data_IF_910880409039
#
_entry.id   IF_910880409039
#
_cell.length_a   1.000
_cell.length_b   1.000
_cell.length_c   1.000
_cell.angle_alpha   90.00
_cell.angle_beta   90.00
_cell.angle_gamma   90.00
#
_symmetry.space_group_name_H-M   'P 1'
#
loop_
_entity.id
_entity.type
_entity.pdbx_description
1 polymer ?
#
# COMPACT_ATOMS: atom_id res chain seq x y z
N UNK A 1 -4.36 -7.33 -31.71
CA UNK A 1 -3.61 -7.31 -30.04
C UNK A 1 -2.39 -6.49 -30.28
N UNK A 2 -2.49 -5.80 -29.29
CA UNK A 2 -1.07 -5.08 -29.04
C UNK A 2 0.29 -5.54 -28.34
N UNK A 3 1.68 -5.66 -28.64
CA UNK A 3 2.39 -6.55 -28.04
C UNK A 3 3.23 -5.67 -27.15
N UNK A 4 4.15 -6.15 -26.35
CA UNK A 4 5.00 -5.50 -24.92
C UNK A 4 6.03 -6.49 -24.82
N UNK A 5 7.39 -6.02 -24.93
CA UNK A 5 8.41 -6.64 -24.80
C UNK A 5 7.90 -7.28 -22.87
N UNK A 6 7.60 -6.18 -21.88
CA UNK A 6 7.25 -6.36 -20.22
C UNK A 6 5.73 -5.27 -20.64
N UNK A 7 5.08 -6.24 -19.44
CA UNK A 7 4.20 -5.82 -19.21
C UNK A 7 4.15 -6.20 -17.85
N UNK A 8 4.11 -4.86 -16.99
CA UNK A 8 3.72 -4.59 -15.58
C UNK A 8 2.73 -4.72 -14.85
N UNK A 9 2.31 -5.48 -14.09
CA UNK A 9 1.02 -5.27 -13.13
C UNK A 9 1.04 -4.72 -12.03
N UNK A 10 1.03 -4.09 -12.06
CA UNK A 10 0.80 -2.62 -10.32
C UNK A 10 1.70 -1.34 -10.47
N UNK A 11 1.40 -0.58 -10.66
CA UNK A 11 2.40 0.80 -10.78
C UNK A 11 2.82 1.25 -9.15
N UNK A 12 2.73 0.64 -8.39
CA UNK A 12 3.61 0.57 -6.86
C UNK A 12 4.33 0.87 -6.76
N UNK A 13 5.54 0.36 -5.60
CA UNK A 13 7.11 0.64 -5.72
C UNK A 13 7.93 -0.21 -6.66
N UNK A 14 7.48 -1.57 -6.72
CA UNK A 14 8.05 -2.52 -6.94
C UNK A 14 7.75 -2.49 -8.45
N UNK A 15 7.05 -2.14 -9.40
CA UNK A 15 6.04 -2.31 -10.59
C UNK A 15 7.07 -0.77 -11.09
N UNK A 16 7.10 0.32 -10.46
CA UNK A 16 7.56 1.60 -11.07
C UNK A 16 9.34 1.47 -11.05
N UNK A 17 10.09 0.40 -10.01
CA UNK A 17 11.27 0.44 -9.96
C UNK A 17 11.81 -0.37 -11.04
N UNK A 18 10.95 -1.82 -11.51
CA UNK A 18 10.81 -2.90 -12.46
C UNK A 18 10.98 -2.41 -13.84
N UNK A 19 10.33 -1.09 -14.16
CA UNK A 19 10.00 -0.74 -15.19
C UNK A 19 11.11 0.54 -15.72
N UNK A 20 11.94 1.14 -14.51
CA UNK A 20 12.80 2.17 -15.10
C UNK A 20 14.04 1.06 -15.08
N UNK A 21 14.06 0.31 -14.10
CA UNK A 21 15.10 -0.49 -14.37
C UNK A 21 15.53 -1.52 -15.67
N UNK A 22 14.39 -1.96 -16.03
CA UNK A 22 14.26 -2.66 -17.40
C UNK A 22 14.27 -1.59 -18.32
N UNK A 23 13.91 -0.09 -18.72
CA UNK A 23 13.87 0.51 -19.97
C UNK A 23 15.50 0.75 -19.99
N UNK A 24 16.75 1.20 -18.48
CA UNK A 24 17.88 1.33 -18.45
C UNK A 24 18.69 0.26 -18.64
N UNK A 25 18.14 -1.12 -19.15
CA UNK A 25 18.95 -2.20 -19.52
C UNK A 25 18.40 -2.56 -21.12
N UNK A 26 17.83 -1.03 -21.82
CA UNK A 26 17.73 -1.23 -23.18
C UNK A 26 16.37 -1.78 -23.87
N UNK A 27 15.27 -2.38 -22.47
CA UNK A 27 14.23 -2.54 -23.26
C UNK A 27 13.01 -1.73 -23.72
N UNK A 28 12.74 -1.62 -24.46
CA UNK A 28 11.76 0.00 -24.74
C UNK A 28 10.39 -0.54 -24.80
N UNK A 29 9.70 -1.79 -24.86
CA UNK A 29 8.30 -2.09 -25.44
C UNK A 29 7.96 -1.89 -23.48
N UNK A 30 7.55 -1.38 -22.93
CA UNK A 30 7.24 -1.66 -21.29
C UNK A 30 6.21 -0.85 -21.38
N UNK A 31 4.69 -1.70 -20.79
CA UNK A 31 3.67 -1.42 -20.04
C UNK A 31 3.58 -1.59 -18.96
N UNK A 32 3.09 -0.26 -17.66
CA UNK A 32 2.51 -0.41 -16.25
C UNK A 32 1.25 -0.75 -16.55
N UNK A 33 0.40 -1.73 -16.22
CA UNK A 33 -1.11 -1.27 -15.93
C UNK A 33 -1.78 -1.18 -14.60
N UNK A 34 -2.09 -0.18 -13.94
CA UNK A 34 -2.59 0.47 -12.87
C UNK A 34 -3.93 -0.07 -12.83
N UNK A 35 -4.66 -0.46 -11.58
CA UNK A 35 -6.45 -0.35 -11.39
C UNK A 35 -6.41 1.33 -10.35
N UNK A 36 -5.46 1.75 -9.95
CA UNK A 36 -5.71 3.05 -9.34
C UNK A 36 -5.69 4.40 -10.49
N UNK A 37 -6.26 5.54 -9.60
CA UNK A 37 -6.15 6.50 -10.82
C UNK A 37 -4.83 7.32 -10.71
N UNK A 38 -3.86 6.66 -10.11
CA UNK A 38 -2.35 7.45 -10.03
C UNK A 38 -1.49 6.09 -9.65
N UNK A 39 -0.27 6.29 -10.14
CA UNK A 39 0.79 5.39 -9.88
C UNK A 39 1.41 5.89 -8.22
N UNK A 40 2.04 4.79 -7.68
CA UNK A 40 2.87 4.80 -6.66
C UNK A 40 2.34 3.92 -5.49
N UNK A 41 0.84 3.46 -6.05
CA UNK A 41 0.54 2.13 -5.01
C UNK A 41 0.35 2.51 -3.56
N UNK A 42 0.69 1.44 -2.75
CA UNK A 42 0.50 1.85 -1.24
C UNK A 42 1.31 2.94 -0.64
N UNK A 43 2.23 3.68 -1.18
CA UNK A 43 3.23 4.20 -0.51
C UNK A 43 2.57 5.84 -0.62
N UNK A 44 1.30 5.93 -1.32
CA UNK A 44 0.75 7.22 -1.30
C UNK A 44 -0.26 7.79 -0.44
N UNK A 45 -0.58 6.57 -0.04
CA UNK A 45 -1.35 6.61 1.66
C UNK A 45 -0.22 6.76 3.15
N UNK A 46 1.03 5.78 2.56
CA UNK A 46 2.07 5.73 3.42
C UNK A 46 3.03 7.40 3.76
N UNK A 47 2.03 8.55 4.68
CA UNK A 47 2.22 9.67 4.52
C UNK A 47 3.63 10.10 5.61
N UNK A 48 4.41 8.98 6.25
CA UNK A 48 4.89 9.12 7.40
C UNK A 48 6.39 8.80 6.71
N UNK A 49 7.90 9.21 7.56
CA UNK A 49 8.97 8.91 7.02
C UNK A 49 9.04 7.96 7.21
N UNK A 50 10.51 7.41 6.81
CA UNK A 50 11.44 6.52 6.69
C UNK A 50 11.42 5.84 5.14
N UNK A 51 11.30 6.55 4.24
CA UNK A 51 11.64 6.19 2.97
C UNK A 51 12.67 6.38 2.40
N UNK A 52 13.34 5.95 1.25
CA UNK A 52 14.49 6.45 0.37
C UNK A 52 16.06 6.18 1.37
N UNK A 53 16.33 6.13 2.04
CA UNK A 53 17.32 5.98 2.46
C UNK A 53 18.57 5.61 2.27
N UNK A 54 17.91 3.57 1.93
CA UNK A 54 19.03 3.02 0.77
C UNK A 54 18.94 3.23 -0.49
N UNK A 55 17.90 3.86 -1.03
CA UNK A 55 17.97 4.41 -2.73
C UNK A 55 18.48 5.70 -3.34
N UNK A 56 18.22 7.05 -2.01
CA UNK A 56 18.21 8.54 -2.51
C UNK A 56 19.04 9.00 -1.62
N UNK A 57 19.24 7.92 -0.43
CA UNK A 57 20.33 8.61 0.96
C UNK A 57 19.37 9.63 1.19
N UNK A 58 18.16 9.64 1.38
CA UNK A 58 17.61 11.00 1.98
C UNK A 58 16.33 9.88 2.45
N UNK A 59 16.39 10.29 3.81
CA UNK A 59 14.65 10.08 4.45
C UNK A 59 13.53 11.11 3.68
N UNK A 60 12.80 10.51 3.09
CA UNK A 60 11.67 10.89 2.30
C UNK A 60 10.01 10.06 3.07
N UNK A 61 9.07 10.65 2.89
CA UNK A 61 7.62 10.13 3.16
C UNK A 61 7.64 9.09 1.93
N UNK A 62 6.63 7.96 1.91
CA UNK A 62 5.89 7.76 0.62
C UNK A 62 5.48 8.13 -0.44
N UNK A 63 4.80 9.17 -0.55
CA UNK A 63 4.41 9.69 -1.78
C UNK A 63 6.05 10.78 -2.50
N UNK A 64 6.80 11.71 -1.39
CA UNK A 64 7.74 11.88 -1.93
C UNK A 64 9.25 10.33 -2.79
N UNK A 65 9.14 9.63 -2.53
CA UNK A 65 9.58 8.30 -2.94
C UNK A 65 8.93 7.99 -4.13
N UNK A 66 7.36 8.01 -3.68
CA UNK A 66 6.46 7.47 -5.45
C UNK A 66 7.34 8.19 -6.43
N UNK A 67 6.77 9.73 -5.83
CA UNK A 67 6.80 11.16 -6.88
C UNK A 67 8.13 11.01 -8.00
N UNK A 68 9.42 10.63 -7.11
CA UNK A 68 10.63 9.94 -7.75
C UNK A 68 10.67 9.00 -8.28
N UNK A 69 10.43 7.84 -8.65
CA UNK A 69 10.20 6.64 -9.47
C UNK A 69 9.14 6.85 -10.55
N UNK A 70 7.90 7.97 -10.29
CA UNK A 70 6.83 7.99 -11.28
C UNK A 70 7.57 9.25 -12.21
N UNK A 71 8.27 10.24 -11.51
CA UNK A 71 9.19 11.21 -12.68
C UNK A 71 9.92 10.51 -13.99
N UNK A 72 10.57 9.44 -13.04
CA UNK A 72 11.65 8.41 -13.82
C UNK A 72 10.95 8.27 -15.31
N UNK A 73 9.88 7.05 -14.59
CA UNK A 73 9.13 6.51 -15.70
C UNK A 73 8.73 7.64 -16.41
N UNK A 74 8.08 8.94 -16.47
CA UNK A 74 7.40 9.68 -17.29
C UNK A 74 8.59 10.18 -18.11
N UNK A 75 9.81 10.38 -17.18
CA UNK A 75 10.96 11.03 -17.99
C UNK A 75 11.57 10.14 -19.38
N UNK A 76 11.45 9.05 -18.97
CA UNK A 76 11.94 7.65 -19.78
C UNK A 76 10.90 7.12 -20.68
N UNK A 77 9.58 8.03 -20.99
CA UNK A 77 8.07 7.70 -21.67
C UNK A 77 8.05 6.03 -21.82
N UNK A 78 7.97 5.92 -20.42
CA UNK A 78 7.44 4.23 -20.33
C UNK A 78 5.62 4.41 -20.23
N UNK A 79 5.34 3.81 -21.43
CA UNK A 79 3.67 3.65 -20.87
C UNK A 79 3.18 3.12 -20.01
N UNK A 80 1.94 3.80 -19.40
CA UNK A 80 1.32 2.75 -18.01
C UNK A 80 -0.45 3.15 -18.67
N UNK A 81 -1.14 2.27 -18.10
CA UNK A 81 -2.54 2.70 -18.25
C UNK A 81 -3.13 2.55 -16.44
N UNK A 82 -3.74 3.62 -16.08
CA UNK A 82 -4.47 3.61 -15.03
C UNK A 82 -5.78 3.56 -15.19
N UNK A 83 -6.65 3.32 -13.92
CA UNK A 83 -7.62 2.90 -13.95
C UNK A 83 -7.99 1.06 -14.89
N UNK A 84 -7.15 0.37 -14.96
CA UNK A 84 -6.94 -0.61 -15.53
C UNK A 84 -6.70 -1.93 -14.46
N UNK A 85 -7.99 -2.57 -14.85
CA UNK A 85 -7.83 -3.46 -14.29
C UNK A 85 -7.12 -5.09 -14.86
N UNK A 86 -6.28 -5.59 -14.24
CA UNK A 86 -6.14 -7.32 -15.05
C UNK A 86 -7.11 -8.53 -14.40
N UNK A 87 -7.70 -8.66 -15.62
CA UNK A 87 -8.81 -10.05 -15.11
C UNK A 87 -8.23 -11.42 -15.17
N UNK A 88 -7.04 -11.84 -16.04
CA UNK A 88 -6.37 -13.18 -16.32
C UNK A 88 -5.29 -13.24 -17.09
N UNK A 89 -4.39 -14.16 -17.05
CA UNK A 89 -2.65 -13.87 -17.50
C UNK A 89 -2.90 -15.69 -17.95
N UNK A 90 -2.71 -15.30 -19.45
CA UNK A 90 -2.65 -16.83 -19.92
C UNK A 90 -1.14 -17.29 -20.03
N UNK A 91 -1.29 -18.70 -20.01
CA UNK A 91 -0.12 -19.35 -20.10
C UNK A 91 0.78 -19.09 -21.03
N UNK A 92 0.27 -18.38 -22.07
CA UNK A 92 0.72 -18.03 -23.48
C UNK A 92 1.38 -16.46 -23.46
N UNK A 93 1.06 -15.72 -21.73
CA UNK A 93 1.45 -14.89 -21.47
C UNK A 93 0.56 -13.81 -22.40
N UNK A 94 -0.72 -13.70 -22.65
CA UNK A 94 -1.93 -13.48 -23.29
C UNK A 94 -2.32 -12.37 -21.75
N UNK A 95 -2.35 -10.94 -22.05
CA UNK A 95 -2.84 -10.31 -20.14
C UNK A 95 -4.01 -9.45 -20.86
N UNK A 96 -4.92 -10.46 -19.90
CA UNK A 96 -6.57 -10.13 -20.50
C UNK A 96 -6.78 -8.68 -19.26
N UNK A 97 -7.12 -7.63 -19.85
CA UNK A 97 -6.91 -6.27 -18.90
C UNK A 97 -8.75 -5.31 -19.07
N UNK A 98 -9.44 -4.71 -18.55
CA UNK A 98 -10.72 -3.80 -18.79
C UNK A 98 -10.11 -2.90 -17.90
N UNK A 99 -10.38 -1.65 -18.73
CA UNK A 99 -10.95 0.07 -18.14
C UNK A 99 -11.89 0.53 -18.87
N UNK A 100 -12.16 1.44 -18.61
CA UNK A 100 -13.62 2.19 -18.56
C UNK A 100 -13.89 2.65 -20.54
N UNK A 101 -12.54 3.07 -20.75
CA UNK A 101 -12.21 3.70 -21.89
C UNK A 101 -12.27 2.42 -23.06
N UNK A 102 -11.68 1.78 -23.22
CA UNK A 102 -11.44 0.16 -23.89
C UNK A 102 -12.21 -0.76 -23.71
N UNK A 103 -12.88 -0.68 -22.64
CA UNK A 103 -13.65 -2.06 -22.32
C UNK A 103 -12.59 -3.10 -22.11
N UNK A 104 -12.86 -4.49 -22.45
CA UNK A 104 -12.19 -5.55 -22.38
C UNK A 104 -10.93 -5.78 -23.26
N UNK A 105 -9.78 -5.55 -23.41
CA UNK A 105 -8.63 -6.22 -24.02
C UNK A 105 -7.97 -6.70 -24.32
N UNK A 106 -7.08 -7.23 -24.59
CA UNK A 106 -5.89 -8.20 -24.43
C UNK A 106 -4.33 -7.61 -25.32
N UNK A 107 -3.52 -8.05 -24.40
CA UNK A 107 -2.19 -7.48 -24.77
C UNK A 107 -0.93 -8.85 -24.53
N UNK A 108 -0.19 -9.13 -25.43
CA UNK A 108 0.39 -10.20 -25.90
C UNK A 108 2.04 -9.53 -25.04
N UNK A 109 2.32 -10.43 -23.81
CA UNK A 109 3.49 -9.91 -23.71
C UNK A 109 4.81 -10.91 -23.62
N UNK A 110 6.05 -10.52 -23.88
CA UNK A 110 7.42 -11.15 -23.81
C UNK A 110 7.54 -11.72 -22.53
N UNK A 111 7.38 -10.77 -21.53
CA UNK A 111 7.39 -10.94 -20.29
C UNK A 111 6.39 -9.99 -19.40
N UNK A 112 6.10 -11.01 -18.10
CA UNK A 112 4.94 -10.26 -17.07
C UNK A 112 5.60 -10.56 -16.01
N UNK A 113 5.49 -9.35 -15.08
CA UNK A 113 6.15 -8.88 -13.83
C UNK A 113 4.86 -8.46 -13.06
N UNK A 114 4.56 -9.29 -11.98
CA UNK A 114 3.82 -9.24 -11.03
C UNK A 114 3.99 -8.69 -9.73
N UNK A 115 3.38 -7.31 -9.59
CA UNK A 115 3.98 -5.84 -8.86
C UNK A 115 2.59 -5.67 -7.76
N UNK A 116 1.44 -6.66 -7.70
CA UNK A 116 0.50 -6.34 -7.55
C UNK A 116 0.15 -5.92 -6.07
N UNK A 117 0.87 -5.52 -4.99
CA UNK A 117 1.28 -6.09 -3.55
C UNK A 117 0.70 -6.84 -3.13
N UNK A 118 0.32 -6.51 -1.61
CA UNK A 118 -0.51 -7.56 -0.72
C UNK A 118 -2.03 -7.09 -0.38
N UNK A 119 -2.41 -7.15 0.49
CA UNK A 119 -3.81 -7.17 0.63
C UNK A 119 -3.97 -7.77 2.54
N UNK A 120 -4.14 -6.62 3.33
CA UNK A 120 -4.38 -7.38 4.67
C UNK A 120 -5.50 -8.01 5.07
N UNK A 121 -5.19 -8.91 6.01
CA UNK A 121 -6.33 -9.90 5.80
C UNK A 121 -7.34 -9.27 6.87
N UNK A 122 -8.51 -9.22 5.97
CA UNK A 122 -10.00 -8.73 6.78
C UNK A 122 -10.40 -9.45 8.05
N UNK A 123 -11.01 -8.95 8.99
CA UNK A 123 -11.33 -9.58 10.20
C UNK A 123 -12.34 -10.87 10.06
N UNK A 124 -13.02 -10.77 9.01
CA UNK A 124 -13.38 -12.58 8.70
C UNK A 124 -12.12 -13.62 8.56
N UNK A 125 -11.18 -12.81 7.77
CA UNK A 125 -10.05 -13.77 7.58
C UNK A 125 -9.47 -14.01 8.74
N UNK A 126 -9.45 -13.19 9.16
CA UNK A 126 -8.86 -13.10 11.18
C UNK A 126 -9.67 -14.09 12.17
N UNK A 127 -10.55 -14.32 11.65
CA UNK A 127 -11.63 -15.39 12.77
C UNK A 127 -11.71 -14.69 14.09
N UNK A 128 -11.92 -12.71 13.85
CA UNK A 128 -12.08 -12.36 15.14
C UNK A 128 -13.21 -12.54 15.56
N UNK A 129 -13.82 -13.05 16.70
CA UNK A 129 -15.15 -13.53 17.30
C UNK A 129 -15.93 -12.04 17.60
N UNK A 130 -17.08 -12.93 17.71
CA UNK A 130 -18.00 -11.62 18.29
C UNK A 130 -18.93 -10.79 17.52
N UNK A 131 -19.84 -9.97 17.28
CA UNK A 131 -20.58 -9.31 16.75
C UNK A 131 -19.53 -8.40 15.41
N UNK A 132 -20.54 -8.59 14.05
CA UNK A 132 -19.79 -7.63 12.98
C UNK A 132 -20.41 -6.19 12.68
N UNK A 133 -20.29 -5.25 13.98
CA UNK A 133 -20.60 -4.14 13.66
C UNK A 133 -20.21 -3.26 12.71
N UNK A 134 -20.97 -2.37 11.95
CA UNK A 134 -20.13 -1.57 11.39
C UNK A 134 -18.99 -0.60 12.02
N UNK A 135 -17.84 0.00 11.62
CA UNK A 135 -16.49 0.20 12.38
C UNK A 135 -14.93 -0.67 12.41
N UNK A 136 -15.27 -1.95 11.73
CA UNK A 136 -14.19 -2.37 12.01
C UNK A 136 -13.33 -2.48 10.69
N UNK A 137 -12.45 -1.78 10.69
CA UNK A 137 -11.38 -1.46 9.64
C UNK A 137 -10.04 -2.49 9.61
N UNK A 138 -9.34 -2.91 8.63
CA UNK A 138 -8.29 -3.29 8.79
C UNK A 138 -7.00 -2.05 8.91
N UNK A 139 -6.08 -1.60 9.35
CA UNK A 139 -5.21 -0.56 9.34
C UNK A 139 -4.85 0.35 8.01
N UNK A 140 -4.15 -0.81 6.86
CA UNK A 140 -4.81 -0.13 6.01
C UNK A 140 -5.72 0.89 5.51
N UNK A 141 -6.80 -0.07 5.42
CA UNK A 141 -8.24 0.70 4.91
C UNK A 141 -8.34 2.28 5.52
N UNK A 142 -7.95 2.03 7.02
CA UNK A 142 -8.58 3.20 8.02
C UNK A 142 -7.03 4.24 7.34
N UNK A 143 -5.98 3.93 7.52
CA UNK A 143 -5.01 4.66 6.70
C UNK A 143 -5.31 5.56 5.49
N UNK A 144 -5.77 4.52 4.15
CA UNK A 144 -6.47 5.21 3.17
C UNK A 144 -7.34 6.34 2.91
N UNK A 145 -8.51 6.16 4.33
CA UNK A 145 -9.67 6.94 4.22
C UNK A 145 -8.85 8.00 5.22
N UNK A 146 -8.38 8.21 6.01
CA UNK A 146 -7.33 9.10 6.73
C UNK A 146 -6.63 9.80 5.93
N UNK A 147 -5.74 9.37 5.15
CA UNK A 147 -4.38 10.26 4.11
C UNK A 147 -4.97 10.66 2.92
N UNK A 148 -5.79 9.56 2.34
CA UNK A 148 -6.20 10.05 1.05
C UNK A 148 -7.30 10.34 0.52
N UNK A 149 -8.26 10.18 1.44
CA UNK A 149 -9.85 10.45 1.26
C UNK A 149 -10.51 11.71 2.29
N UNK A 150 -9.62 11.85 2.78
CA UNK A 150 -10.16 12.94 4.26
C UNK A 150 -10.77 12.50 5.57
N UNK A 151 -11.19 11.57 5.11
CA UNK A 151 -12.32 10.90 6.07
C UNK A 151 -11.74 10.13 7.70
N UNK A 152 -12.12 10.76 8.64
CA UNK A 152 -12.00 10.02 9.85
C UNK A 152 -12.82 8.83 10.29
N UNK A 153 -12.54 7.18 9.95
CA UNK A 153 -12.91 6.54 10.43
C UNK A 153 -14.01 6.23 11.92
N UNK A 154 -13.30 6.90 13.28
CA UNK A 154 -14.22 6.55 14.24
C UNK A 154 -12.94 7.68 14.79
N UNK A 155 -13.97 8.25 15.97
CA UNK A 155 -13.51 9.54 16.76
C UNK A 155 -13.04 8.55 18.21
N UNK A 156 -13.48 7.60 18.56
CA UNK A 156 -12.66 6.89 19.47
C UNK A 156 -12.77 5.26 18.77
N UNK A 157 -11.32 5.12 19.21
CA UNK A 157 -10.52 3.71 18.94
C UNK A 157 -9.99 3.09 20.12
N UNK A 158 -10.14 2.20 19.24
CA UNK A 158 -8.60 0.88 19.71
C UNK A 158 -8.77 0.40 18.53
N UNK A 159 -7.16 -0.11 18.72
CA UNK A 159 -6.27 -1.02 18.05
C UNK A 159 -6.03 -2.13 18.14
N UNK A 160 -6.49 -3.06 17.60
CA UNK A 160 -5.70 -4.94 17.77
C UNK A 160 -4.76 -5.18 16.93
N UNK A 161 -3.54 -5.48 17.94
CA UNK A 161 -2.06 -5.13 17.21
C UNK A 161 -1.37 -4.31 17.56
N UNK A 162 0.28 -3.98 18.14
CA UNK A 162 1.15 -3.26 18.10
C UNK A 162 2.22 -3.44 16.83
N UNK A 163 2.10 -4.15 16.09
CA UNK A 163 2.71 -3.72 15.14
C UNK A 163 3.01 -2.50 14.13
N UNK A 164 4.21 -2.27 13.18
CA UNK A 164 4.07 -0.61 12.69
C UNK A 164 3.10 -0.02 12.56
N UNK A 165 2.35 -0.70 11.36
CA UNK A 165 0.84 0.08 10.81
C UNK A 165 -0.11 0.50 11.74
N UNK A 166 -0.08 -0.50 12.81
CA UNK A 166 -0.88 -0.42 14.11
C UNK A 166 -0.70 0.76 15.17
N UNK A 167 0.66 1.55 15.39
CA UNK A 167 1.37 2.02 15.76
C UNK A 167 1.55 3.58 15.20
N UNK A 168 2.05 3.04 14.13
CA UNK A 168 1.24 4.79 12.66
C UNK A 168 0.03 5.19 12.96
N UNK A 169 -1.19 4.36 13.19
CA UNK A 169 -2.04 4.53 12.79
C UNK A 169 -2.58 5.00 14.07
N UNK A 170 -2.50 4.83 15.57
CA UNK A 170 -2.59 5.44 16.59
C UNK A 170 -1.86 6.48 16.82
N UNK A 171 -0.96 6.74 16.13
CA UNK A 171 -0.24 8.16 16.51
C UNK A 171 -0.97 9.05 14.94
N UNK A 172 -0.98 8.92 14.24
CA UNK A 172 -1.76 9.27 13.03
C UNK A 172 -3.22 10.07 13.41
N UNK A 173 -4.14 8.83 13.68
CA UNK A 173 -5.47 9.34 14.46
C UNK A 173 -5.22 10.39 15.41
N UNK A 174 -4.60 10.21 16.59
CA UNK A 174 -4.17 11.01 17.28
C UNK A 174 -4.19 12.38 17.44
N UNK A 175 -3.00 12.30 16.29
CA UNK A 175 -3.26 13.67 15.52
C UNK A 175 -3.95 14.15 14.81
N UNK A 176 -4.75 13.76 14.34
CA UNK A 176 -6.07 13.75 13.24
C UNK A 176 -7.12 14.06 14.77
N UNK A 177 -7.00 14.07 15.59
CA UNK A 177 -8.46 14.68 16.15
C UNK A 177 -8.93 13.09 17.31
N UNK A 178 -8.75 12.01 16.39
CA UNK A 178 -8.96 10.77 17.31
C UNK A 178 -8.56 10.75 18.48
N UNK A 179 -9.43 9.90 20.01
CA UNK A 179 -8.78 9.28 20.64
C UNK A 179 -8.72 8.19 20.66
N UNK A 180 -7.58 7.88 20.61
CA UNK A 180 -7.47 6.28 20.62
C UNK A 180 -7.42 5.57 22.41
N UNK A 181 -8.08 4.58 22.63
CA UNK A 181 -8.18 4.51 23.65
C UNK A 181 -7.29 3.14 24.25
N UNK A 182 -7.30 2.10 23.35
CA UNK A 182 -6.43 1.05 23.53
C UNK A 182 -5.79 0.75 22.19
N UNK A 183 -4.37 0.33 22.24
CA UNK A 183 -3.51 -0.74 21.10
C UNK A 183 -2.98 -1.65 22.78
N UNK A 184 -4.00 -2.75 21.72
CA UNK A 184 -4.16 -4.03 22.38
C UNK A 184 -3.20 -5.42 21.77
N UNK A 185 -2.28 -5.74 22.13
CA UNK A 185 -1.07 -6.82 21.41
C UNK A 185 -1.18 -8.33 22.53
N UNK A 186 -0.96 -9.11 21.66
CA UNK A 186 -0.96 -10.66 22.45
C UNK A 186 -0.03 -10.90 22.95
N UNK A 187 1.29 -10.32 22.72
CA UNK A 187 2.74 -10.78 23.32
C UNK A 187 2.34 -9.75 24.12
N UNK A 188 3.26 -9.98 25.22
CA UNK A 188 3.83 -9.28 26.80
C UNK A 188 4.83 -7.55 25.87
N UNK A 189 4.97 -7.56 24.47
CA UNK A 189 6.11 -6.83 24.28
C UNK A 189 5.28 -6.25 22.78
N UNK A 190 5.61 -4.68 22.51
CA UNK A 190 5.26 -4.46 21.23
C UNK A 190 6.05 -5.59 19.92
N UNK A 191 5.28 -5.73 18.96
CA UNK A 191 6.01 -6.29 17.77
C UNK A 191 6.32 -5.15 16.68
N UNK A 192 6.58 -3.83 16.62
CA UNK A 192 6.65 -2.77 16.42
C UNK A 192 8.11 -2.09 16.09
N UNK A 193 8.51 -1.53 14.84
CA UNK A 193 10.11 -1.07 15.56
C UNK A 193 9.71 -0.20 16.56
N UNK A 194 11.46 -0.19 17.40
CA UNK A 194 11.42 1.02 18.39
C UNK A 194 10.91 2.42 18.44
N UNK A 195 11.40 3.23 17.25
CA UNK A 195 10.85 4.66 16.50
C UNK A 195 9.50 4.79 16.30
N UNK A 196 8.51 3.68 15.87
CA UNK A 196 7.15 3.76 15.96
C UNK A 196 6.23 3.57 17.53
N UNK A 197 7.10 2.74 18.40
CA UNK A 197 7.08 2.69 19.74
C UNK A 197 7.40 3.99 20.48
N UNK A 198 8.36 4.24 20.50
CA UNK A 198 8.49 5.64 20.99
C UNK A 198 7.67 6.86 21.04
N UNK A 199 7.43 7.13 19.72
CA UNK A 199 6.68 8.10 19.13
C UNK A 199 4.92 7.88 19.45
N UNK A 200 4.97 6.44 19.81
CA UNK A 200 3.36 6.46 20.45
C UNK A 200 3.73 6.23 22.10
N UNK A 201 4.32 6.47 22.72
CA UNK A 201 4.67 6.45 23.95
C UNK A 201 4.95 8.07 24.24
N UNK A 202 4.98 8.54 23.95
CA UNK A 202 5.55 10.07 23.79
C UNK A 202 3.68 10.54 23.52
N UNK A 203 2.86 9.67 23.11
CA UNK A 203 1.71 10.81 23.04
C UNK A 203 0.77 10.16 24.05
N UNK A 204 1.58 8.82 24.81
CA UNK A 204 0.63 8.47 25.98
C UNK A 204 -0.47 6.98 25.69
N UNK A 205 0.32 6.41 24.73
CA UNK A 205 -1.08 6.07 23.77
C UNK A 205 -0.46 4.27 23.63
N UNK A 206 0.21 3.97 24.81
CA UNK A 206 0.36 2.79 24.63
C UNK A 206 -0.29 2.16 26.22
N UNK A 207 -1.34 1.42 26.20
CA UNK A 207 -1.80 0.66 27.32
C UNK A 207 -1.64 -1.05 26.37
N UNK A 208 -0.60 -1.56 26.85
CA UNK A 208 -0.20 -3.05 26.44
C UNK A 208 -0.97 -3.58 27.67
N UNK A 209 -2.43 -4.39 27.30
CA UNK A 209 -3.10 -5.21 27.82
C UNK A 209 -2.61 -6.74 27.33
N UNK A 210 -1.54 -7.65 28.27
CA UNK A 210 -1.83 -8.82 28.56
C UNK A 210 -3.65 -9.05 28.49
N UNK A 211 -4.12 -9.94 27.23
CA UNK A 211 -5.56 -11.04 27.09
C UNK A 211 -5.46 -11.70 28.58
N UNK A 212 -6.05 -11.23 30.03
CA UNK A 212 -6.24 -12.29 30.67
C UNK A 212 -6.67 -13.57 30.06
N UNK A 213 -5.88 -14.60 29.87
CA UNK A 213 -6.40 -16.22 29.87
C UNK A 213 -7.95 -16.35 31.05
N UNK A 214 -8.83 -17.03 30.34
CA UNK A 214 -9.89 -17.47 31.08
C UNK A 214 -9.21 -18.79 32.44
#
# INVERSE_FOLDING_TARGET
MKTYDIVIIGGGPAGLAAAVSARENGIQDILILERDKELGGILNQCIHNGFGLHTFKEELTGPEYAGRFIKQVKDLGIEYKLHTMVMDISSDKIVTAMNREEGLFEIQAGAVILAMGCRERSRGALNIPGYRPAGIYSAGTAQRLVNMEGYMPGREVVILGSGDIGLIMARRMTLEGAKVKVVAELMPYSGGLKRNIVQCLDLSLIHISEPTRP
#
